data_IF_820808298054
#
_entry.id   IF_820808298054
#
_cell.length_a   1.000
_cell.length_b   1.000
_cell.length_c   1.000
_cell.angle_alpha   90.00
_cell.angle_beta   90.00
_cell.angle_gamma   90.00
#
_symmetry.space_group_name_H-M   'P 1'
#
loop_
_entity.id
_entity.type
_entity.pdbx_description
1 polymer ?
#
# COMPACT_ATOMS: atom_id res chain seq x y z
N UNK A 1 20.41 -31.75 -43.66
CA UNK A 1 20.78 -30.51 -43.06
C UNK A 1 19.31 -30.09 -42.40
N UNK A 2 18.24 -30.64 -42.92
CA UNK A 2 17.05 -30.70 -42.53
C UNK A 2 16.63 -30.97 -41.49
N UNK A 3 17.01 -32.26 -40.95
CA UNK A 3 16.87 -32.97 -39.76
C UNK A 3 17.16 -32.40 -38.57
N UNK A 4 18.05 -31.93 -38.76
CA UNK A 4 19.03 -31.39 -37.59
C UNK A 4 18.39 -29.69 -37.34
N UNK A 5 17.92 -29.27 -38.22
CA UNK A 5 17.20 -27.75 -38.12
C UNK A 5 15.81 -27.81 -37.20
N UNK A 6 15.49 -28.99 -37.81
CA UNK A 6 14.16 -29.03 -37.29
C UNK A 6 13.90 -29.53 -35.69
N UNK A 7 15.04 -30.80 -35.44
CA UNK A 7 15.28 -30.79 -33.72
C UNK A 7 15.58 -29.45 -33.69
N UNK A 8 16.64 -28.67 -33.59
CA UNK A 8 17.20 -27.57 -32.89
C UNK A 8 15.44 -26.64 -32.83
N UNK A 9 14.81 -26.35 -34.14
CA UNK A 9 13.65 -25.12 -34.19
C UNK A 9 12.46 -25.87 -32.87
N UNK A 10 12.24 -27.72 -32.35
CA UNK A 10 11.79 -28.38 -31.70
C UNK A 10 12.23 -28.31 -30.29
N UNK A 11 13.80 -28.08 -29.96
CA UNK A 11 14.38 -28.01 -28.59
C UNK A 11 14.16 -26.82 -28.46
N UNK A 12 14.55 -25.09 -28.82
CA UNK A 12 13.86 -24.09 -29.05
C UNK A 12 12.53 -23.53 -28.51
N UNK A 13 11.62 -24.11 -29.12
CA UNK A 13 9.87 -23.89 -29.10
C UNK A 13 9.78 -25.07 -27.74
N UNK A 14 10.16 -26.05 -27.28
CA UNK A 14 10.54 -26.88 -25.96
C UNK A 14 10.61 -25.84 -24.76
N UNK A 15 11.58 -25.21 -25.52
CA UNK A 15 12.59 -24.45 -24.21
C UNK A 15 11.77 -22.66 -23.85
N UNK A 16 11.04 -22.24 -25.03
CA UNK A 16 10.27 -20.92 -24.84
C UNK A 16 9.14 -21.59 -24.03
N UNK A 17 8.39 -22.82 -24.41
CA UNK A 17 6.69 -23.07 -23.63
C UNK A 17 7.42 -23.32 -22.18
N UNK A 18 8.46 -23.92 -21.70
CA UNK A 18 8.70 -24.41 -20.53
C UNK A 18 9.04 -23.10 -19.75
N UNK A 19 9.79 -21.71 -20.16
CA UNK A 19 9.91 -20.87 -19.65
C UNK A 19 7.88 -19.87 -19.73
N UNK A 20 7.65 -19.84 -20.74
CA UNK A 20 6.56 -19.47 -20.11
C UNK A 20 5.68 -19.91 -19.44
N UNK A 21 5.18 -21.53 -19.75
CA UNK A 21 4.54 -22.00 -18.59
C UNK A 21 5.38 -21.69 -16.76
N UNK A 22 6.49 -21.48 -16.78
CA UNK A 22 7.20 -21.20 -15.64
C UNK A 22 7.05 -20.19 -15.20
N UNK A 23 6.96 -19.25 -16.14
CA UNK A 23 6.26 -17.64 -15.66
C UNK A 23 5.22 -17.65 -15.40
N UNK A 24 3.99 -18.41 -15.89
CA UNK A 24 2.63 -18.23 -15.50
C UNK A 24 2.61 -18.92 -14.40
N UNK A 25 2.93 -20.56 -13.88
CA UNK A 25 3.02 -20.41 -12.91
C UNK A 25 3.46 -19.44 -11.48
N UNK A 26 4.77 -18.28 -11.36
CA UNK A 26 5.42 -17.55 -10.71
C UNK A 26 4.16 -17.31 -10.62
N UNK A 27 3.46 -16.23 -11.76
CA UNK A 27 1.98 -15.50 -11.70
C UNK A 27 1.69 -16.25 -10.94
N UNK A 28 1.00 -16.67 -10.89
CA UNK A 28 -0.07 -17.74 -10.43
C UNK A 28 0.38 -18.14 -8.62
N UNK A 29 1.44 -18.61 -8.28
CA UNK A 29 1.64 -18.90 -7.23
C UNK A 29 1.99 -17.88 -6.29
N UNK A 30 2.42 -16.71 -7.07
CA UNK A 30 2.56 -15.05 -6.46
C UNK A 30 0.97 -14.32 -6.05
N UNK A 31 0.18 -14.44 -7.01
CA UNK A 31 -1.33 -14.30 -6.92
C UNK A 31 -1.77 -15.07 -6.19
N UNK A 32 -1.69 -16.06 -6.25
CA UNK A 32 -2.51 -16.79 -4.61
C UNK A 32 -2.04 -16.70 -2.86
N UNK A 33 -0.78 -16.45 -3.20
CA UNK A 33 -0.03 -15.94 -1.72
C UNK A 33 -0.64 -14.51 -1.12
N UNK A 34 -0.68 -13.90 -2.22
CA UNK A 34 -1.18 -12.18 -2.37
C UNK A 34 -2.57 -12.79 -1.20
N UNK A 35 -3.63 -13.41 -1.14
CA UNK A 35 -4.51 -13.88 -0.87
C UNK A 35 -4.45 -13.96 0.63
N UNK A 36 -3.63 -14.63 0.64
CA UNK A 36 -3.30 -15.71 2.21
C UNK A 36 -2.79 -14.40 3.20
N UNK A 37 -1.48 -14.00 2.63
CA UNK A 37 -0.80 -12.84 3.18
C UNK A 37 -1.61 -11.27 3.69
N UNK A 38 -3.10 -11.48 2.54
CA UNK A 38 -3.85 -9.98 2.82
C UNK A 38 -5.31 -11.10 3.67
N UNK A 39 -5.18 -11.74 4.07
CA UNK A 39 -6.43 -12.57 4.99
C UNK A 39 -6.18 -11.83 6.15
N UNK A 40 -6.62 -11.23 6.66
CA UNK A 40 -6.87 -10.70 8.11
C UNK A 40 -7.04 -9.38 7.74
N UNK A 41 -6.03 -8.07 6.51
CA UNK A 41 -5.89 -7.25 6.65
C UNK A 41 -6.33 -6.45 7.02
N UNK A 42 -8.28 -6.75 6.24
CA UNK A 42 -9.10 -6.23 6.94
C UNK A 42 -9.38 -5.93 8.61
N UNK A 43 -9.09 -7.37 9.10
CA UNK A 43 -9.09 -6.90 10.71
C UNK A 43 -8.21 -6.38 11.26
N UNK A 44 -7.08 -6.29 10.59
CA UNK A 44 -5.99 -5.77 11.21
C UNK A 44 -5.69 -3.99 11.58
N UNK A 45 -6.73 -3.34 10.01
CA UNK A 45 -7.12 -2.43 10.09
C UNK A 45 -7.82 -1.93 11.24
N UNK A 46 -8.92 -2.71 11.94
CA UNK A 46 -9.24 -2.59 13.04
C UNK A 46 -9.05 -2.00 14.49
N UNK A 47 -7.53 -3.29 14.47
CA UNK A 47 -6.96 -3.53 15.57
C UNK A 47 -5.56 -2.85 15.61
N UNK A 48 -4.99 -1.40 15.36
CA UNK A 48 -4.37 -0.83 14.98
C UNK A 48 -3.27 -1.34 16.42
N UNK A 49 -1.86 -1.53 16.39
CA UNK A 49 -1.20 -1.45 17.30
C UNK A 49 0.39 -0.57 17.63
N UNK A 50 -0.48 0.77 18.02
CA UNK A 50 0.00 2.29 17.75
C UNK A 50 1.75 2.04 18.72
N UNK A 51 1.81 1.95 20.12
CA UNK A 51 3.09 1.66 20.69
C UNK A 51 3.83 0.90 19.89
N UNK A 52 3.27 -0.19 19.50
CA UNK A 52 4.68 -1.30 18.60
C UNK A 52 5.09 -0.77 17.26
N UNK A 53 3.80 0.15 16.22
CA UNK A 53 4.35 0.99 14.92
C UNK A 53 5.28 2.02 15.55
N UNK A 54 4.94 2.74 16.66
CA UNK A 54 5.77 3.53 17.14
C UNK A 54 7.63 3.62 17.07
N UNK A 55 7.41 2.08 17.68
CA UNK A 55 9.31 1.98 17.86
C UNK A 55 9.77 1.23 16.46
N UNK A 56 8.56 0.84 15.42
CA UNK A 56 9.32 0.69 14.90
C UNK A 56 9.50 2.04 13.96
N UNK A 57 9.41 2.91 13.86
CA UNK A 57 9.73 4.19 12.98
C UNK A 57 10.71 5.23 14.10
N UNK A 58 10.64 4.89 15.05
CA UNK A 58 11.69 5.31 16.04
C UNK A 58 10.97 7.35 16.59
N UNK A 59 9.71 6.97 16.67
CA UNK A 59 8.77 7.94 16.68
C UNK A 59 7.50 7.78 17.40
N UNK A 60 6.97 8.72 18.77
CA UNK A 60 5.37 8.55 18.87
C UNK A 60 4.51 8.80 17.89
N UNK A 61 3.49 7.86 18.24
CA UNK A 61 2.61 8.32 16.80
C UNK A 61 1.36 8.83 17.86
N UNK A 62 0.43 9.81 17.24
CA UNK A 62 -0.29 10.14 17.72
C UNK A 62 -1.61 9.31 18.48
N UNK A 63 -2.19 9.70 19.38
CA UNK A 63 -2.82 8.73 20.13
C UNK A 63 -4.03 8.78 19.21
N UNK A 64 -4.56 9.81 18.43
CA UNK A 64 -5.68 9.94 16.74
C UNK A 64 -5.55 9.06 16.42
N UNK A 65 -4.56 8.14 16.17
CA UNK A 65 -4.02 7.43 15.19
C UNK A 65 -5.13 6.17 15.71
N UNK A 66 -5.17 5.81 16.65
CA UNK A 66 -5.79 4.69 16.90
C UNK A 66 -7.70 4.99 16.88
N UNK A 67 -7.98 6.09 17.36
CA UNK A 67 -9.40 6.12 16.83
C UNK A 67 -9.72 6.57 15.27
N UNK A 68 -8.90 6.58 14.71
CA UNK A 68 -8.63 7.15 12.94
C UNK A 68 -9.16 5.76 12.65
N UNK A 69 -8.35 4.85 13.31
CA UNK A 69 -8.48 3.78 12.29
C UNK A 69 -9.55 2.66 13.34
N UNK A 70 -10.14 3.17 13.99
CA UNK A 70 -11.52 2.09 14.78
C UNK A 70 -12.75 2.97 14.36
N UNK A 71 -13.06 4.61 13.74
CA UNK A 71 -13.85 5.00 13.27
C UNK A 71 -13.97 5.60 12.08
N UNK A 72 -13.05 5.50 11.06
CA UNK A 72 -13.34 6.11 9.70
C UNK A 72 -13.63 5.32 8.70
N UNK A 73 -14.83 5.71 8.29
CA UNK A 73 -16.09 4.73 7.73
C UNK A 73 -15.11 4.63 6.51
N UNK A 74 -14.45 4.74 5.94
CA UNK A 74 -13.87 4.62 4.72
C UNK A 74 -12.83 3.53 4.88
N UNK A 75 -12.23 2.90 5.45
CA UNK A 75 -10.79 2.81 5.99
C UNK A 75 -11.04 1.21 5.54
N UNK A 76 -12.06 0.77 4.75
CA UNK A 76 -12.36 -0.91 4.01
C UNK A 76 -12.30 -0.37 2.71
N UNK A 77 -12.38 0.93 2.58
CA UNK A 77 -13.06 1.06 0.77
C UNK A 77 -11.32 0.84 0.03
N UNK A 78 -11.59 0.54 -0.91
CA UNK A 78 -10.47 0.30 -1.97
C UNK A 78 -11.05 1.29 -3.25
N UNK A 79 -10.15 2.17 -3.69
CA UNK A 79 -10.15 2.72 -5.28
C UNK A 79 -11.14 3.64 -4.90
N UNK A 80 -10.78 4.57 -3.81
CA UNK A 80 -11.41 6.22 -3.72
C UNK A 80 -10.85 7.31 -3.36
N UNK A 81 -11.45 8.39 -3.93
CA UNK A 81 -11.35 9.94 -3.55
C UNK A 81 -11.74 10.39 -2.08
N UNK A 82 -10.99 10.77 -1.71
CA UNK A 82 -10.87 12.31 -0.65
C UNK A 82 -11.01 13.21 -1.33
N UNK A 83 -12.19 13.82 -0.54
CA UNK A 83 -11.73 15.78 -0.52
C UNK A 83 -12.25 16.46 0.55
N UNK A 84 -11.07 17.26 0.70
CA UNK A 84 -10.71 18.49 1.79
C UNK A 84 -11.85 19.00 1.49
N UNK A 85 -12.08 19.46 2.55
CA UNK A 85 -13.16 20.92 2.78
C UNK A 85 -12.77 22.03 1.85
N UNK A 86 -11.74 21.82 1.54
CA UNK A 86 -10.73 23.53 0.60
C UNK A 86 -11.36 22.74 -1.02
N UNK A 87 -12.36 21.17 -1.36
CA UNK A 87 -11.72 21.15 -2.17
C UNK A 87 -11.04 20.45 -3.21
N UNK A 88 -9.61 20.14 -2.53
CA UNK A 88 -8.71 19.38 -3.00
C UNK A 88 -8.73 17.98 -2.73
N UNK A 89 -8.14 17.05 -3.94
CA UNK A 89 -8.67 15.69 -4.33
C UNK A 89 -7.56 14.52 -4.06
N UNK A 90 -7.59 13.86 -3.28
CA UNK A 90 -6.29 12.66 -3.29
C UNK A 90 -7.56 11.65 -3.26
N UNK A 91 -6.28 10.37 -4.32
CA UNK A 91 -6.73 9.25 -4.69
C UNK A 91 -6.44 8.48 -3.30
N UNK A 92 -6.88 7.57 -3.10
CA UNK A 92 -6.50 6.56 -2.10
C UNK A 92 -6.89 4.98 -2.81
N UNK A 93 -5.87 4.44 -3.20
CA UNK A 93 -5.93 3.11 -3.69
C UNK A 93 -5.89 1.84 -2.43
N UNK A 94 -6.00 1.77 -1.14
CA UNK A 94 -6.16 1.37 0.05
C UNK A 94 -5.31 1.93 1.20
N UNK A 95 -6.00 1.70 2.59
CA UNK A 95 -5.12 1.80 3.87
C UNK A 95 -4.32 0.48 4.11
N UNK A 96 -3.41 0.96 4.79
CA UNK A 96 -2.65 0.15 5.33
C UNK A 96 -2.82 -0.20 6.88
N UNK A 97 -2.72 -1.54 7.19
CA UNK A 97 -2.92 -1.86 9.18
C UNK A 97 -1.45 -1.05 9.43
N UNK A 98 -1.92 -0.15 10.59
CA UNK A 98 -0.93 0.28 11.64
C UNK A 98 -0.67 -0.73 12.71
N UNK A 99 0.12 -2.08 12.19
CA UNK A 99 0.51 -2.91 13.08
C UNK A 99 2.24 -3.06 12.54
N UNK A 100 3.22 -3.21 13.90
CA UNK A 100 4.73 -3.20 13.70
C UNK A 100 4.89 -4.06 12.52
N UNK A 101 4.26 -5.42 12.18
CA UNK A 101 4.95 -5.72 10.89
C UNK A 101 4.49 -5.56 9.16
N UNK A 102 3.60 -4.50 8.97
CA UNK A 102 2.58 -4.09 8.03
C UNK A 102 3.57 -2.66 7.82
N UNK A 103 4.05 -2.30 8.98
CA UNK A 103 4.59 -0.50 8.83
C UNK A 103 5.68 -0.83 8.29
N UNK A 104 6.40 -2.27 8.79
CA UNK A 104 8.19 -3.00 8.42
C UNK A 104 7.83 -2.64 7.03
N UNK A 105 7.11 -4.17 6.75
CA UNK A 105 7.08 -4.21 5.35
C UNK A 105 6.96 -3.08 4.33
N UNK A 106 5.73 -1.96 4.68
CA UNK A 106 5.34 -1.21 3.55
C UNK A 106 6.28 -0.03 3.32
N UNK A 107 7.23 0.35 4.61
CA UNK A 107 7.85 0.96 4.88
C UNK A 107 9.46 0.30 3.77
N UNK A 108 9.74 -0.51 3.65
CA UNK A 108 10.65 -1.08 2.70
C UNK A 108 10.34 -1.27 1.18
N UNK A 109 8.82 -1.22 0.82
CA UNK A 109 8.43 -1.35 -0.45
C UNK A 109 8.14 0.31 -0.91
N UNK A 110 7.92 1.27 -0.08
CA UNK A 110 8.27 2.33 -0.33
C UNK A 110 9.28 3.20 0.02
N UNK A 111 10.39 3.04 0.46
CA UNK A 111 11.46 3.54 0.50
C UNK A 111 11.37 4.45 1.54
N UNK A 112 10.39 4.87 2.75
CA UNK A 112 9.89 6.13 3.24
C UNK A 112 10.52 6.02 4.66
N UNK A 113 11.02 6.73 5.34
CA UNK A 113 11.39 6.86 7.08
C UNK A 113 9.99 6.64 7.86
N UNK A 114 8.92 7.46 7.09
CA UNK A 114 7.80 7.49 7.57
C UNK A 114 6.75 6.79 8.22
N UNK A 115 5.48 6.76 8.12
CA UNK A 115 4.81 5.10 8.62
C UNK A 115 3.50 5.36 7.66
N UNK A 116 4.18 4.11 6.46
CA UNK A 116 2.78 4.26 5.68
C UNK A 116 1.69 4.09 5.76
N UNK A 117 0.52 5.20 5.83
CA UNK A 117 -1.04 4.62 6.01
C UNK A 117 -1.86 4.69 5.17
N UNK A 118 -1.26 5.14 3.65
CA UNK A 118 -2.55 4.78 2.55
C UNK A 118 -1.31 5.14 1.37
N UNK A 119 -1.77 3.42 0.21
CA UNK A 119 -2.10 3.67 -0.99
C UNK A 119 -1.97 5.03 -2.09
N UNK A 120 -1.70 5.73 -3.01
CA UNK A 120 -1.78 6.39 -3.94
C UNK A 120 -1.72 5.36 -5.22
N UNK A 121 -2.25 3.90 -5.73
CA UNK A 121 -2.15 3.17 -6.30
C UNK A 121 -0.94 2.96 -7.64
N UNK A 122 0.22 3.37 -6.94
CA UNK A 122 1.50 3.08 -7.68
C UNK A 122 2.34 4.98 -8.21
N UNK A 123 1.57 5.75 -7.46
CA UNK A 123 2.01 7.70 -7.92
C UNK A 123 2.59 7.71 -6.70
N UNK A 124 2.52 6.73 -5.14
CA UNK A 124 3.16 6.76 -4.18
C UNK A 124 2.31 6.73 -3.05
N UNK A 125 2.32 7.08 -2.08
CA UNK A 125 2.36 6.63 -0.75
C UNK A 125 2.15 7.87 0.34
N UNK A 126 0.77 7.95 1.16
CA UNK A 126 0.29 8.18 1.96
C UNK A 126 0.62 8.03 3.50
N UNK A 127 2.03 8.99 4.04
CA UNK A 127 2.46 8.90 5.17
C UNK A 127 1.84 9.96 6.43
N UNK A 128 2.21 9.39 7.71
CA UNK A 128 2.10 9.68 8.99
C UNK A 128 3.55 10.34 8.96
N UNK A 129 3.69 11.46 9.47
CA UNK A 129 4.95 12.41 9.78
C UNK A 129 5.00 12.52 11.24
N UNK A 130 6.42 12.52 12.10
CA UNK A 130 6.67 12.58 13.20
C UNK A 130 5.76 13.73 14.15
N UNK A 131 5.14 14.49 13.63
CA UNK A 131 4.47 15.75 14.11
C UNK A 131 2.69 15.58 14.30
N UNK A 132 2.74 14.70 13.55
CA UNK A 132 0.69 13.63 12.85
C UNK A 132 0.32 14.62 12.02
N UNK A 133 1.15 14.88 10.85
CA UNK A 133 0.62 15.66 10.20
C UNK A 133 0.67 14.47 8.93
N UNK A 134 -0.25 14.34 7.79
CA UNK A 134 -0.57 13.57 6.46
C UNK A 134 -0.39 14.14 5.61
N UNK A 135 1.24 13.49 4.67
CA UNK A 135 1.75 13.70 3.56
C UNK A 135 1.76 13.24 2.51
N UNK A 136 1.26 13.18 1.36
CA UNK A 136 1.70 12.37 -0.15
C UNK A 136 3.30 12.67 -0.39
N UNK A 137 3.85 11.05 -0.50
CA UNK A 137 5.00 10.73 -0.90
C UNK A 137 5.14 10.73 -1.90
N UNK A 138 5.79 10.95 -3.46
CA UNK A 138 5.72 10.39 -4.58
C UNK A 138 6.42 9.02 -4.60
N UNK A 139 6.12 8.33 -5.46
CA UNK A 139 7.00 7.17 -5.90
C UNK A 139 8.58 7.11 -6.31
N UNK A 140 9.22 6.84 -5.67
CA UNK A 140 10.65 7.46 -6.04
C UNK A 140 11.41 8.51 -4.98
N UNK A 141 10.22 9.39 -4.54
CA UNK A 141 11.17 10.43 -3.87
C UNK A 141 11.05 10.57 -2.35
N UNK A 142 12.34 10.29 -1.81
CA UNK A 142 12.30 10.15 0.00
C UNK A 142 12.65 11.08 0.72
N UNK A 143 12.34 12.33 -0.37
CA UNK A 143 13.08 13.64 0.00
C UNK A 143 11.34 14.54 0.00
N UNK A 144 10.64 14.70 -0.85
CA UNK A 144 9.48 15.44 -1.65
C UNK A 144 7.95 15.11 -0.77
N UNK A 145 7.97 15.54 0.14
CA UNK A 145 6.36 15.23 0.54
C UNK A 145 5.60 16.43 0.15
N UNK A 146 4.32 16.03 -0.08
CA UNK A 146 2.94 17.40 -0.53
C UNK A 146 2.11 16.60 0.77
N UNK A 147 1.92 18.06 1.72
CA UNK A 147 1.38 18.04 2.84
C UNK A 147 -0.09 17.93 2.24
N UNK A 148 -0.73 16.66 2.90
CA UNK A 148 -2.20 16.67 2.78
C UNK A 148 -2.95 17.70 3.94
N UNK A 149 -3.07 16.96 4.77
CA UNK A 149 -3.66 17.64 6.33
C UNK A 149 -2.61 17.59 7.53
N UNK A 150 -2.81 18.73 8.31
CA UNK A 150 -2.30 18.62 9.94
C UNK A 150 -2.08 17.76 10.65
N UNK A 151 -3.55 16.90 10.40
CA UNK A 151 -3.68 15.59 11.54
C UNK A 151 -4.46 14.59 10.98
N UNK A 152 -4.81 13.77 11.65
CA UNK A 152 -5.70 12.25 11.31
C UNK A 152 -6.94 12.62 11.80
N UNK A 153 -7.28 13.59 12.61
CA UNK A 153 -8.59 14.06 12.75
C UNK A 153 -9.17 15.15 11.96
N UNK A 154 -7.77 15.48 11.12
CA UNK A 154 -8.66 16.57 9.97
C UNK A 154 -8.66 15.45 8.73
N UNK A 155 -8.26 14.68 8.40
CA UNK A 155 -8.33 13.66 7.35
C UNK A 155 -9.61 12.53 7.59
N UNK A 156 -10.34 12.82 9.01
CA UNK A 156 -11.70 11.19 8.94
C UNK A 156 -12.52 12.59 8.75
N UNK A 157 -12.19 14.22 8.42
CA UNK A 157 -13.16 15.15 8.07
C UNK A 157 -13.36 15.24 6.34
N UNK A 158 -12.73 14.23 5.73
CA UNK A 158 -12.64 14.47 4.22
C UNK A 158 -14.13 13.80 3.61
N UNK A 159 -14.47 13.68 3.00
CA UNK A 159 -15.94 13.97 1.96
C UNK A 159 -14.84 12.50 1.12
N UNK A 160 -16.15 11.30 0.98
CA UNK A 160 -15.50 10.40 -0.20
C UNK A 160 -16.08 10.94 -1.52
N UNK A 161 -15.57 11.26 -2.59
CA UNK A 161 -16.61 11.62 -3.61
C UNK A 161 -17.15 10.52 -4.29
N UNK A 162 -18.50 10.56 -4.54
CA UNK A 162 -19.20 9.65 -5.00
C UNK A 162 -20.08 8.83 -4.20
N UNK A 163 -20.28 9.20 -2.87
CA UNK A 163 -20.78 8.88 -1.88
C UNK A 163 -22.50 9.22 -1.67
N UNK A 164 -22.37 10.29 -2.45
CA UNK A 164 -24.25 10.73 -2.69
C UNK A 164 -25.27 9.24 -3.13
#
# INVERSE_FOLDING_TARGET
>A
MDVVLSFLGYALCAVIVFVQVFLLWGIVRYSIISPWVTRGASAALKRPDIEGSARVVGFPLPIEAGDFYSSAPFLQRLEFVLVAPSGRRWRIGRFYPLVPRHVRENRKVHGTKNVPIASDQGKGVYVLLADGAVAHQPLGSSSQVTMVCRSLGELARFNVAGGD
#
